data_IF_565031685716
#
_entry.id   IF_565031685716
#
_cell.length_a   1.000
_cell.length_b   1.000
_cell.length_c   1.000
_cell.angle_alpha   90.00
_cell.angle_beta   90.00
_cell.angle_gamma   90.00
#
_symmetry.space_group_name_H-M   'P 1'
#
loop_
_entity.id
_entity.type
_entity.pdbx_description
1 polymer ?
#
# COMPACT_ATOMS: atom_id res chain seq x y z
N UNK A 1 -6.49 1.53 -21.63
CA UNK A 1 -7.59 1.77 -22.07
C UNK A 1 -8.58 1.45 -20.98
N UNK A 2 -9.87 2.14 -20.88
CA UNK A 2 -11.11 2.58 -19.63
C UNK A 2 -11.89 1.53 -20.63
N UNK A 3 -12.90 1.36 -19.81
CA UNK A 3 -14.32 0.92 -20.35
C UNK A 3 -15.71 2.36 -20.20
N UNK A 4 -14.94 2.96 -20.76
CA UNK A 4 -15.93 4.28 -21.20
C UNK A 4 -16.08 4.68 -22.35
N UNK A 5 -16.92 4.68 -23.12
CA UNK A 5 -17.13 4.56 -24.70
C UNK A 5 -18.30 5.00 -25.18
N UNK A 6 -18.27 5.53 -26.47
CA UNK A 6 -19.57 6.35 -26.77
C UNK A 6 -20.15 4.95 -27.84
N UNK A 7 -21.08 4.57 -27.73
CA UNK A 7 -21.68 3.99 -28.30
C UNK A 7 -22.73 4.94 -29.13
N UNK A 8 -22.63 5.39 -30.69
CA UNK A 8 -23.34 6.55 -31.37
C UNK A 8 -23.11 7.47 -30.28
N UNK A 9 -23.88 8.95 -29.98
CA UNK A 9 -23.74 10.02 -29.17
C UNK A 9 -23.66 9.72 -27.93
N UNK A 10 -24.51 8.49 -27.38
CA UNK A 10 -24.28 8.56 -25.59
C UNK A 10 -22.86 7.69 -25.00
N UNK A 11 -22.49 8.56 -23.85
CA UNK A 11 -21.51 7.82 -22.97
C UNK A 11 -22.08 6.29 -22.57
N UNK A 12 -21.51 5.50 -22.49
CA UNK A 12 -21.46 4.26 -21.58
C UNK A 12 -20.27 3.97 -20.81
N UNK A 13 -20.78 3.61 -19.74
CA UNK A 13 -19.36 2.64 -18.70
C UNK A 13 -20.25 1.17 -18.84
N UNK A 14 -18.87 0.34 -19.37
CA UNK A 14 -19.39 -0.73 -20.02
C UNK A 14 -20.89 -0.89 -20.54
N UNK A 15 -21.20 -1.25 -19.90
CA UNK A 15 -22.85 -1.76 -20.75
C UNK A 15 -23.95 -1.05 -20.76
N UNK A 16 -23.47 0.16 -19.55
CA UNK A 16 -24.54 0.74 -18.75
C UNK A 16 -24.83 2.46 -19.23
N UNK A 17 -25.60 2.99 -20.01
CA UNK A 17 -25.71 4.43 -20.15
C UNK A 17 -25.78 4.86 -18.53
N UNK A 18 -24.02 6.29 -19.33
CA UNK A 18 -24.00 7.02 -18.30
C UNK A 18 -24.90 7.94 -17.84
N UNK A 19 -25.90 8.55 -18.93
CA UNK A 19 -27.09 9.22 -18.61
C UNK A 19 -27.99 8.61 -17.83
N UNK A 20 -28.52 7.44 -18.07
CA UNK A 20 -29.16 6.64 -16.99
C UNK A 20 -29.08 6.36 -15.74
N UNK A 21 -27.90 5.98 -15.17
CA UNK A 21 -26.78 6.26 -14.31
C UNK A 21 -27.14 8.13 -13.70
N UNK A 22 -27.08 8.68 -13.88
CA UNK A 22 -26.92 10.11 -14.00
C UNK A 22 -28.25 10.43 -13.63
N UNK A 23 -29.42 9.93 -14.20
CA UNK A 23 -30.75 10.57 -13.83
C UNK A 23 -31.09 9.64 -12.93
N UNK A 24 -31.13 8.18 -12.68
CA UNK A 24 -31.52 7.53 -11.43
C UNK A 24 -30.92 8.32 -9.94
N UNK A 25 -29.23 8.30 -9.78
CA UNK A 25 -28.81 8.97 -8.69
C UNK A 25 -28.56 9.66 -8.45
N UNK A 26 -28.82 10.93 -9.57
CA UNK A 26 -28.47 12.43 -9.64
C UNK A 26 -26.92 13.01 -9.52
N UNK A 27 -26.77 14.24 -9.89
CA UNK A 27 -25.51 14.80 -9.96
C UNK A 27 -25.02 15.86 -8.79
N UNK A 28 -23.84 15.82 -8.34
CA UNK A 28 -22.53 14.92 -8.83
C UNK A 28 -22.19 13.75 -8.54
N UNK A 29 -22.25 12.76 -8.92
CA UNK A 29 -21.26 11.07 -8.68
C UNK A 29 -20.40 10.88 -9.20
N UNK A 30 -19.55 10.00 -8.46
CA UNK A 30 -17.97 9.03 -8.97
C UNK A 30 -19.00 8.34 -9.48
N UNK A 31 -18.41 7.41 -10.72
CA UNK A 31 -18.59 6.25 -11.58
C UNK A 31 -17.41 5.89 -11.64
N UNK A 32 -17.04 3.94 -11.56
CA UNK A 32 -16.16 3.49 -11.70
C UNK A 32 -16.52 2.04 -12.74
N UNK A 33 -15.86 1.93 -13.38
CA UNK A 33 -15.92 0.69 -14.30
C UNK A 33 -15.79 -0.66 -13.48
N UNK A 34 -16.32 -1.55 -13.05
CA UNK A 34 -15.66 -2.56 -12.60
C UNK A 34 -14.38 -3.49 -13.68
N UNK A 35 -14.90 -3.56 -14.37
CA UNK A 35 -14.07 -4.56 -15.79
C UNK A 35 -13.11 -3.70 -15.98
N UNK A 36 -12.87 -2.38 -15.65
CA UNK A 36 -11.64 -1.31 -15.94
C UNK A 36 -10.42 -1.95 -14.58
N UNK A 37 -10.85 -1.75 -13.33
CA UNK A 37 -10.02 -1.64 -12.27
C UNK A 37 -9.49 -2.69 -12.59
N UNK A 38 -10.50 -4.11 -12.62
CA UNK A 38 -10.23 -5.29 -12.34
C UNK A 38 -8.99 -5.56 -13.62
N UNK A 39 -9.08 -5.38 -14.86
CA UNK A 39 -8.28 -5.93 -15.80
C UNK A 39 -6.98 -4.96 -15.86
N UNK A 40 -6.56 -3.77 -15.44
CA UNK A 40 -5.42 -3.06 -14.69
C UNK A 40 -5.06 -3.90 -13.91
N UNK A 41 -5.67 -4.28 -12.86
CA UNK A 41 -4.91 -5.26 -11.57
C UNK A 41 -4.31 -6.48 -12.41
N UNK A 42 -5.25 -6.90 -13.02
CA UNK A 42 -4.39 -8.14 -13.69
C UNK A 42 -3.87 -8.09 -15.23
N UNK A 43 -3.53 -7.08 -15.40
CA UNK A 43 -2.06 -6.85 -16.25
C UNK A 43 -1.52 -6.74 -15.77
N UNK A 44 -1.25 -5.56 -14.34
CA UNK A 44 -0.15 -5.45 -13.89
C UNK A 44 0.41 -6.80 -12.84
N UNK A 45 -0.19 -7.50 -12.55
CA UNK A 45 0.11 -8.66 -11.74
C UNK A 45 0.30 -9.76 -12.94
N UNK A 46 -0.51 -9.90 -13.94
CA UNK A 46 0.27 -10.90 -15.15
C UNK A 46 1.67 -10.55 -15.30
N UNK A 47 2.45 -9.36 -15.38
CA UNK A 47 3.82 -8.69 -15.76
C UNK A 47 4.84 -9.08 -14.90
N UNK A 48 4.80 -10.05 -14.20
CA UNK A 48 5.24 -10.49 -12.82
C UNK A 48 5.06 -12.00 -12.90
N UNK A 49 4.41 -12.50 -13.95
CA UNK A 49 3.91 -13.95 -13.99
C UNK A 49 5.74 -14.97 -14.38
N UNK A 50 5.82 -15.92 -13.04
CA UNK A 50 6.96 -16.29 -13.23
C UNK A 50 7.66 -16.34 -12.35
N UNK A 51 8.25 -15.15 -11.90
CA UNK A 51 8.58 -14.54 -10.07
C UNK A 51 7.31 -14.61 -9.16
N UNK A 52 7.67 -15.32 -8.00
CA UNK A 52 7.15 -14.96 -6.93
C UNK A 52 7.05 -13.30 -6.74
N UNK A 53 5.83 -13.02 -6.65
CA UNK A 53 5.06 -11.48 -6.23
C UNK A 53 4.05 -11.73 -5.59
N UNK A 54 3.65 -10.16 -4.93
CA UNK A 54 2.72 -9.93 -4.52
C UNK A 54 2.13 -8.46 -5.04
N UNK A 55 1.52 -7.92 -5.62
CA UNK A 55 0.67 -6.50 -6.29
C UNK A 55 -0.14 -6.12 -4.71
N UNK A 56 0.52 -5.01 -4.29
CA UNK A 56 -0.14 -4.64 -3.13
C UNK A 56 -0.21 -3.23 -3.66
N UNK A 57 -1.69 -3.00 -3.81
CA UNK A 57 -2.44 -1.66 -4.10
C UNK A 57 -2.34 -0.76 -3.02
N UNK A 58 -1.78 0.46 -3.16
CA UNK A 58 -1.97 1.91 -2.38
C UNK A 58 -3.24 2.54 -2.35
N UNK A 59 -3.92 2.05 -1.01
CA UNK A 59 -5.40 2.18 -0.49
C UNK A 59 -5.64 3.87 -0.61
N UNK A 60 -4.36 4.90 -0.25
CA UNK A 60 -4.67 6.16 -0.69
C UNK A 60 -5.16 6.99 -1.93
N UNK A 61 -4.73 6.01 -2.53
CA UNK A 61 -5.39 6.46 -4.36
C UNK A 61 -7.22 6.03 -4.70
N UNK A 62 -7.40 5.07 -3.98
CA UNK A 62 -8.90 4.94 -3.73
C UNK A 62 -9.37 3.80 -2.60
N UNK A 63 -9.97 4.58 -1.65
CA UNK A 63 -10.41 3.44 -0.45
C UNK A 63 -11.67 3.26 -0.46
N UNK A 64 -12.37 3.31 -1.54
CA UNK A 64 -13.99 2.94 -1.59
C UNK A 64 -13.76 1.02 -1.33
N UNK A 65 -14.52 0.90 -0.16
CA UNK A 65 -14.68 -0.59 0.40
C UNK A 65 -14.76 -1.77 -0.88
N UNK A 66 -15.68 -1.02 -1.93
CA UNK A 66 -16.33 -1.93 -2.79
C UNK A 66 -14.81 -2.04 -4.17
N UNK A 67 -14.23 -1.72 -4.24
CA UNK A 67 -13.30 -1.15 -5.06
C UNK A 67 -12.15 -2.06 -4.60
N UNK A 68 -11.90 -1.68 -3.19
CA UNK A 68 -11.04 -2.67 -2.48
C UNK A 68 -11.28 -3.96 -2.46
N UNK A 69 -12.39 -4.09 -2.86
CA UNK A 69 -12.99 -5.67 -2.30
C UNK A 69 -12.66 -6.47 -4.24
N UNK A 70 -12.68 -5.73 -4.81
CA UNK A 70 -12.42 -6.46 -6.21
C UNK A 70 -10.88 -6.86 -5.97
N UNK A 71 -10.23 -6.06 -6.03
CA UNK A 71 -8.58 -6.42 -6.01
C UNK A 71 -7.77 -7.84 -4.92
N UNK A 72 -9.15 -7.65 -3.74
CA UNK A 72 -8.64 -8.53 -2.81
C UNK A 72 -9.06 -9.94 -3.52
N UNK A 73 -10.16 -9.89 -3.83
CA UNK A 73 -10.99 -11.14 -4.88
C UNK A 73 -10.23 -11.34 -6.06
N UNK A 74 -9.01 -10.45 -6.63
CA UNK A 74 -8.26 -11.04 -7.41
C UNK A 74 -7.34 -11.31 -6.51
N UNK A 75 -6.74 -11.89 -5.41
CA UNK A 75 -6.14 -12.18 -4.74
C UNK A 75 -4.53 -10.87 -4.54
N UNK A 76 -4.94 -9.91 -4.73
CA UNK A 76 -4.26 -8.51 -4.91
C UNK A 76 -3.75 -8.46 -2.92
N UNK A 77 -2.70 -7.98 -2.62
CA UNK A 77 -2.75 -6.96 -1.20
C UNK A 77 -2.84 -5.76 -1.24
N UNK A 78 -2.41 -5.21 0.00
CA UNK A 78 -2.54 -3.59 -0.22
C UNK A 78 -1.48 -2.95 0.69
N UNK A 79 -1.92 -1.28 0.55
CA UNK A 79 -0.47 -0.53 0.98
C UNK A 79 -1.19 0.49 1.71
N UNK A 80 -0.91 0.13 3.26
CA UNK A 80 -1.65 1.00 3.52
C UNK A 80 -0.83 2.22 4.29
N UNK A 81 -1.35 3.48 4.67
CA UNK A 81 -0.86 4.48 5.34
C UNK A 81 -1.10 4.70 6.74
N UNK A 82 -2.37 4.29 7.28
CA UNK A 82 -2.73 4.45 8.14
C UNK A 82 -4.09 3.43 8.96
N UNK A 83 -4.75 3.40 10.11
CA UNK A 83 -5.07 2.46 11.20
C UNK A 83 -6.51 2.39 10.30
N UNK A 84 -6.83 3.43 9.65
CA UNK A 84 -8.06 4.00 8.78
C UNK A 84 -8.40 3.02 7.78
N UNK A 85 -6.52 3.08 6.93
CA UNK A 85 -6.96 2.17 5.31
C UNK A 85 -6.51 0.53 5.74
N UNK A 86 -6.04 0.20 7.13
CA UNK A 86 -5.69 -1.02 7.57
C UNK A 86 -7.39 -1.42 8.09
N UNK A 87 -8.15 -0.31 8.56
CA UNK A 87 -9.19 -0.97 8.91
C UNK A 87 -10.41 -1.20 7.48
N UNK A 88 -10.64 -0.21 6.54
CA UNK A 88 -10.83 -0.67 5.35
C UNK A 88 -10.73 -1.57 4.29
N UNK A 89 -9.04 -1.93 4.79
CA UNK A 89 -8.69 -3.35 4.27
C UNK A 89 -9.26 -4.87 4.48
N UNK A 90 -9.39 -4.82 5.50
CA UNK A 90 -10.03 -6.01 6.51
C UNK A 90 -11.61 -5.49 5.79
N UNK A 91 -12.04 -4.32 6.20
CA UNK A 91 -13.64 -4.79 6.08
C UNK A 91 -13.79 -4.97 4.77
N UNK A 92 -12.81 -5.10 3.44
CA UNK A 92 -13.20 -5.89 2.50
C UNK A 92 -12.64 -7.28 2.28
N UNK A 93 -12.52 -7.16 2.65
CA UNK A 93 -12.11 -8.86 3.18
C UNK A 93 -11.22 -9.21 2.38
N UNK A 94 -9.50 -7.99 2.82
CA UNK A 94 -8.32 -8.68 2.68
C UNK A 94 -7.81 -9.53 3.43
N UNK A 95 -6.73 -10.70 2.85
CA UNK A 95 -6.06 -10.98 3.65
C UNK A 95 -4.73 -10.46 4.65
N UNK A 96 -4.99 -10.07 5.79
CA UNK A 96 -3.80 -9.45 6.53
C UNK A 96 -2.63 -9.46 6.02
N UNK A 97 -2.16 -11.12 6.10
CA UNK A 97 -0.70 -11.44 5.37
C UNK A 97 -0.53 -10.86 3.79
N UNK A 98 -1.29 -10.11 3.26
CA UNK A 98 -1.15 -9.27 2.00
C UNK A 98 -1.16 -7.61 2.07
N UNK A 99 -1.21 -7.20 3.57
CA UNK A 99 -0.81 -5.94 3.69
C UNK A 99 0.30 -5.51 4.49
N UNK A 100 1.15 -4.85 3.28
CA UNK A 100 1.64 -4.40 4.20
C UNK A 100 1.63 -2.50 4.26
N UNK A 101 2.45 -1.87 5.49
CA UNK A 101 2.01 -0.44 6.19
C UNK A 101 3.32 0.05 6.11
N UNK A 102 3.09 0.95 5.38
CA UNK A 102 4.20 2.03 5.07
C UNK A 102 3.86 3.46 6.06
N UNK A 103 4.48 5.03 5.71
CA UNK A 103 4.19 5.73 6.81
C UNK A 103 4.77 6.43 7.61
N UNK A 104 5.40 7.53 7.63
CA UNK A 104 6.63 8.02 8.49
C UNK A 104 6.20 8.34 10.22
N UNK A 105 4.47 7.86 10.50
CA UNK A 105 4.37 8.97 11.40
C UNK A 105 3.33 7.65 12.51
N UNK A 106 3.45 5.95 11.98
CA UNK A 106 1.97 5.41 12.54
C UNK A 106 1.92 5.45 14.29
N UNK A 107 1.04 5.52 14.93
CA UNK A 107 1.57 5.59 16.15
C UNK A 107 1.06 4.70 16.80
N UNK A 108 1.30 4.40 18.37
CA UNK A 108 1.31 3.11 18.83
C UNK A 108 -0.07 2.34 18.72
N UNK A 109 -0.86 3.14 18.95
CA UNK A 109 -2.58 2.26 18.38
C UNK A 109 -2.68 1.72 17.09
N UNK A 110 -2.00 2.59 16.23
CA UNK A 110 -2.29 2.13 14.72
C UNK A 110 -0.97 1.13 14.63
N UNK A 111 0.29 0.82 15.36
CA UNK A 111 0.79 -0.26 15.34
C UNK A 111 0.55 -1.39 16.16
N UNK A 112 0.15 -1.48 17.20
CA UNK A 112 -1.19 -2.52 18.45
C UNK A 112 -1.90 -2.69 17.36
N UNK A 113 -2.75 -2.21 16.82
CA UNK A 113 -4.27 -2.66 16.06
C UNK A 113 -3.28 -3.16 14.40
N UNK A 114 -2.30 -3.08 13.70
CA UNK A 114 -1.69 -3.93 12.95
C UNK A 114 -0.69 -5.03 13.53
N UNK A 115 0.17 -4.73 14.63
CA UNK A 115 -0.09 -6.34 14.64
C UNK A 115 -1.06 -7.57 15.36
N UNK A 116 -1.80 -7.15 16.45
CA UNK A 116 -3.42 -7.85 16.27
C UNK A 116 -3.58 -8.28 14.87
N UNK A 117 -3.79 -7.40 13.89
CA UNK A 117 -4.36 -8.02 12.25
C UNK A 117 -3.44 -9.11 11.82
N UNK A 118 -2.54 -8.85 12.66
CA UNK A 118 -1.73 -10.01 11.74
C UNK A 118 -0.97 -9.79 10.56
N UNK A 119 -0.92 -8.38 10.13
CA UNK A 119 -0.38 -7.79 8.57
C UNK A 119 1.04 -8.95 8.33
N UNK A 120 1.47 -8.49 6.77
CA UNK A 120 2.85 -9.38 6.23
C UNK A 120 3.70 -8.13 6.90
N UNK A 121 4.11 -7.05 6.82
CA UNK A 121 4.77 -6.47 7.64
C UNK A 121 4.97 -5.10 7.38
N UNK A 122 5.23 -4.23 8.33
CA UNK A 122 5.73 -2.52 8.59
C UNK A 122 6.69 -2.14 7.16
N UNK A 123 6.44 -1.43 6.80
CA UNK A 123 7.82 -0.43 5.76
C UNK A 123 7.80 0.70 6.95
N UNK A 124 9.80 0.44 7.60
CA UNK A 124 9.86 1.34 8.50
C UNK A 124 10.41 2.55 7.82
N UNK A 125 10.34 3.79 8.71
CA UNK A 125 10.84 4.79 8.08
C UNK A 125 11.94 5.66 8.86
N UNK A 126 12.36 4.97 9.90
CA UNK A 126 12.77 5.89 10.87
C UNK A 126 12.94 4.83 12.22
N UNK A 127 14.48 4.91 12.80
CA UNK A 127 14.74 4.27 14.28
C UNK A 127 13.84 4.18 15.14
N UNK A 128 13.24 5.75 15.41
CA UNK A 128 12.05 6.05 16.35
C UNK A 128 11.25 5.22 16.44
N UNK A 129 10.28 4.86 14.85
CA UNK A 129 9.75 3.78 14.33
C UNK A 129 10.09 2.09 15.11
N UNK A 130 10.96 1.96 14.56
CA UNK A 130 11.86 0.47 14.93
C UNK A 130 11.47 0.54 16.64
N UNK A 131 11.78 1.37 17.26
CA UNK A 131 11.39 1.26 18.77
C UNK A 131 10.20 1.47 19.61
N UNK A 132 9.53 1.88 18.76
CA UNK A 132 8.36 2.19 18.54
C UNK A 132 7.28 0.54 18.70
N UNK A 133 7.28 -0.32 17.02
CA UNK A 133 7.19 -1.01 17.13
C UNK A 133 7.99 -2.30 17.66
N UNK A 134 9.13 -1.87 18.42
CA UNK A 134 9.53 -2.75 19.28
C UNK A 134 9.12 -3.24 20.63
N UNK A 135 8.72 -1.60 20.98
CA UNK A 135 7.92 -1.81 22.33
C UNK A 135 6.68 -2.21 22.49
N UNK A 136 6.07 -2.16 21.89
CA UNK A 136 4.58 -2.60 21.22
C UNK A 136 4.50 -4.02 20.90
N UNK A 137 5.46 -4.68 20.32
CA UNK A 137 5.47 -6.17 19.84
C UNK A 137 5.98 -6.71 21.41
N UNK A 138 6.89 -6.25 22.37
CA UNK A 138 7.04 -6.80 23.32
C UNK A 138 5.84 -6.64 24.63
N UNK A 139 5.50 -6.09 24.29
CA UNK A 139 3.94 -5.73 25.20
C UNK A 139 2.79 -6.66 24.60
N UNK A 140 2.91 -6.77 23.26
CA UNK A 140 2.32 -7.83 22.65
C UNK A 140 2.55 -9.50 22.55
N UNK A 141 3.52 -9.85 23.44
CA UNK A 141 4.75 -11.10 23.35
C UNK A 141 4.55 -11.70 21.83
N UNK A 142 4.63 -10.95 20.69
CA UNK A 142 4.80 -11.22 19.29
C UNK A 142 6.23 -11.35 18.86
N UNK A 143 6.56 -11.44 17.81
CA UNK A 143 7.44 -10.55 16.71
C UNK A 143 6.95 -9.76 15.71
N UNK A 144 7.30 -8.73 15.37
CA UNK A 144 6.91 -8.06 14.65
C UNK A 144 7.46 -8.16 13.33
N UNK A 145 7.03 -8.08 12.21
CA UNK A 145 7.86 -8.16 10.82
C UNK A 145 8.20 -7.02 9.93
N UNK A 146 9.31 -6.34 9.64
CA UNK A 146 9.56 -4.74 9.24
C UNK A 146 10.13 -5.27 7.96
N UNK A 147 10.39 -4.33 6.84
CA UNK A 147 11.01 -4.24 5.89
C UNK A 147 11.89 -2.46 6.58
N UNK A 148 13.31 -2.23 5.85
CA UNK A 148 13.39 -0.21 5.74
C UNK A 148 13.48 0.53 4.39
N UNK A 149 12.99 1.35 4.63
CA UNK A 149 12.48 2.17 3.92
C UNK A 149 14.00 3.33 3.66
N UNK A 150 14.88 2.00 2.28
CA UNK A 150 15.72 2.99 1.88
C UNK A 150 16.10 3.49 0.96
N UNK A 151 16.29 4.85 0.78
CA UNK A 151 16.43 6.25 -0.21
C UNK A 151 17.70 5.46 -1.13
N UNK A 152 17.24 5.33 -2.41
CA UNK A 152 18.21 4.71 -3.24
C UNK A 152 19.35 5.78 -3.56
N UNK A 153 20.69 5.66 -4.02
CA UNK A 153 21.40 6.66 -4.40
C UNK A 153 21.40 7.20 -5.81
N UNK A 154 20.39 7.61 -6.19
CA UNK A 154 20.15 7.98 -7.71
C UNK A 154 20.90 8.99 -7.89
N UNK A 155 22.20 8.48 -9.38
CA UNK A 155 22.73 9.89 -9.77
C UNK A 155 22.15 10.98 -10.36
N UNK A 156 22.48 12.16 -9.42
CA UNK A 156 21.55 13.34 -10.29
C UNK A 156 21.99 13.84 -11.87
N UNK A 157 22.73 13.32 -12.14
CA UNK A 157 23.60 13.49 -13.33
C UNK A 157 22.91 13.10 -14.62
N UNK A 158 21.59 12.23 -14.52
CA UNK A 158 20.56 11.57 -15.64
C UNK A 158 19.14 11.67 -15.02
N UNK A 159 19.10 11.44 -13.92
CA UNK A 159 17.69 12.06 -13.23
C UNK A 159 17.29 13.21 -11.92
N UNK A 160 17.54 14.49 -12.83
CA UNK A 160 17.71 15.25 -11.65
C UNK A 160 16.24 15.59 -10.61
N UNK A 161 15.33 15.53 -11.75
CA UNK A 161 13.68 15.40 -10.70
C UNK A 161 13.86 14.05 -9.35
N UNK A 162 14.62 13.27 -9.55
CA UNK A 162 14.08 12.38 -8.65
C UNK A 162 15.43 12.27 -7.78
N UNK A 163 16.91 13.12 -7.81
CA UNK A 163 17.76 13.12 -7.08
C UNK A 163 17.81 14.11 -5.94
N UNK A 164 17.05 15.24 -6.30
CA UNK A 164 16.84 16.09 -5.65
C UNK A 164 16.04 16.30 -4.75
N UNK A 165 14.67 15.43 -4.58
CA UNK A 165 13.90 15.05 -3.75
C UNK A 165 14.40 13.82 -3.19
N UNK A 166 15.23 13.52 -3.17
CA UNK A 166 15.48 12.36 -2.31
C UNK A 166 16.29 12.67 -0.97
N UNK A 167 17.18 13.70 -0.83
CA UNK A 167 17.82 14.23 0.17
C UNK A 167 17.30 15.06 1.41
N UNK A 168 16.17 15.68 1.25
CA UNK A 168 15.43 16.67 1.70
C UNK A 168 13.84 16.23 1.85
N UNK A 169 13.28 15.10 1.80
CA UNK A 169 12.70 14.54 2.22
C UNK A 169 12.14 13.75 3.71
N UNK A 170 11.20 13.82 4.15
CA UNK A 170 11.06 13.17 5.21
C UNK A 170 11.14 11.67 5.59
N UNK A 171 11.01 10.98 4.19
CA UNK A 171 11.24 9.78 3.96
C UNK A 171 12.50 9.07 3.85
N UNK A 172 12.41 7.88 4.29
CA UNK A 172 13.30 6.87 4.14
C UNK A 172 14.60 6.88 5.09
N UNK A 173 15.00 5.93 5.01
CA UNK A 173 16.88 6.03 5.66
C UNK A 173 17.58 6.63 4.77
N UNK A 174 18.28 7.16 4.61
CA UNK A 174 19.63 7.28 3.67
C UNK A 174 20.50 5.94 3.23
N UNK A 175 20.91 5.78 2.28
CA UNK A 175 21.63 4.48 1.54
C UNK A 175 22.57 4.16 2.65
N UNK A 176 23.53 5.32 2.62
CA UNK A 176 24.74 5.48 3.71
C UNK A 176 24.34 4.71 5.53
N UNK A 177 22.98 5.12 6.14
CA UNK A 177 22.78 4.42 7.42
C UNK A 177 21.94 3.37 7.09
N UNK A 178 21.39 2.68 6.10
CA UNK A 178 20.73 1.41 5.64
C UNK A 178 21.74 0.55 6.36
N UNK A 179 22.61 -0.06 6.09
CA UNK A 179 23.26 -0.93 7.22
C UNK A 179 23.43 -0.61 8.35
N UNK A 180 23.42 0.57 9.23
CA UNK A 180 23.29 0.59 10.34
C UNK A 180 21.89 0.73 11.28
N UNK A 181 21.08 1.48 10.17
CA UNK A 181 19.25 0.96 10.53
C UNK A 181 19.33 -0.40 10.40
N UNK A 182 19.40 -1.71 9.61
CA UNK A 182 19.46 -3.11 9.74
C UNK A 182 20.22 -3.96 11.33
N UNK A 183 21.84 -3.17 11.16
CA UNK A 183 22.29 -4.02 12.61
C UNK A 183 20.87 -3.20 13.58
N UNK A 184 20.47 -2.08 13.49
CA UNK A 184 19.90 -1.53 14.81
C UNK A 184 18.36 -2.83 14.67
N UNK A 185 17.95 -2.96 13.75
CA UNK A 185 16.56 -3.38 13.42
C UNK A 185 17.07 -4.90 13.98
N UNK A 186 17.98 -5.88 13.91
CA UNK A 186 18.43 -7.09 13.89
C UNK A 186 19.07 -7.35 15.82
N UNK A 187 18.75 -6.24 16.70
CA UNK A 187 19.72 -5.90 17.91
C UNK A 187 18.36 -5.80 18.63
N UNK A 188 17.22 -5.82 18.18
CA UNK A 188 15.65 -5.28 18.96
C UNK A 188 15.14 -7.11 18.80
N UNK A 189 14.91 -7.39 20.51
CA UNK A 189 14.51 -8.68 20.67
C UNK A 189 12.98 -8.92 20.02
N UNK A 190 11.71 -7.84 19.81
CA UNK A 190 10.81 -8.40 18.71
C UNK A 190 10.42 -7.79 17.37
N UNK A 191 11.94 -7.70 17.30
CA UNK A 191 11.63 -7.05 15.43
C UNK A 191 12.25 -8.43 14.71
N UNK A 192 11.69 -8.73 13.49
CA UNK A 192 12.50 -9.54 12.48
C UNK A 192 12.30 -9.53 11.51
N UNK A 193 13.76 -8.77 10.72
CA UNK A 193 13.86 -8.05 9.08
C UNK A 193 13.04 -9.57 8.19
N UNK A 194 12.65 -8.84 7.50
CA UNK A 194 11.88 -9.77 6.87
C UNK A 194 12.20 -9.27 5.10
N UNK A 195 12.43 -7.86 4.75
CA UNK A 195 12.66 -7.17 4.08
C UNK A 195 13.39 -6.20 3.42
N UNK A 196 13.38 -5.51 2.30
CA UNK A 196 13.60 -3.97 2.22
C UNK A 196 12.59 -3.56 1.28
N UNK A 197 12.64 -2.57 1.48
CA UNK A 197 11.73 -1.20 0.98
C UNK A 197 11.98 -0.35 -0.19
#
# INVERSE_FOLDING_TARGET
>A
MNDFQYKGSDLYCEDVSVKDIAKFIGTPFYLYSYNTLKNHFRVFNSAFEGIPHLVCFAIKANSNIAILKIFAGEGGGFDVVSGGELYRALAAGADPQKIVYAGVGKTKEEIRFAIKSNILMFNVESSQELFAIDEVADELGVKAWVSLRVNPDIDAKTHPYISTGLKSHKFGISMSEALEGYKLANSLGNIEVVGIH
#
